data_IF_783640496741
#
_entry.id   IF_783640496741
#
_cell.length_a   1.000
_cell.length_b   1.000
_cell.length_c   1.000
_cell.angle_alpha   90.00
_cell.angle_beta   90.00
_cell.angle_gamma   90.00
#
_symmetry.space_group_name_H-M   'P 1'
#
loop_
_entity.id
_entity.type
_entity.pdbx_description
1 polymer ?
#
# COMPACT_ATOMS: atom_id res chain seq x y z
N UNK A 1 23.21 -12.06 22.76
CA UNK A 1 23.06 -10.71 23.08
C UNK A 1 22.21 -9.75 22.14
N UNK A 2 21.38 -9.48 22.84
CA UNK A 2 20.23 -8.55 21.98
C UNK A 2 19.64 -8.95 20.51
N UNK A 3 18.32 -9.68 20.85
CA UNK A 3 16.99 -9.44 19.82
C UNK A 3 16.56 -8.45 19.79
N UNK A 4 16.38 -7.52 18.82
CA UNK A 4 15.76 -6.43 19.18
C UNK A 4 14.51 -6.99 18.29
N UNK A 5 13.29 -6.86 19.57
CA UNK A 5 11.75 -6.88 19.11
C UNK A 5 11.43 -6.06 18.08
N UNK A 6 11.11 -6.43 17.19
CA UNK A 6 10.00 -5.44 16.45
C UNK A 6 8.98 -5.33 17.26
N UNK A 7 8.66 -4.98 17.97
CA UNK A 7 7.58 -4.59 18.66
C UNK A 7 7.86 -2.65 18.70
N UNK A 8 6.81 -1.95 18.47
CA UNK A 8 6.58 -0.85 18.19
C UNK A 8 7.46 -0.21 17.50
N UNK A 9 6.70 0.71 16.31
CA UNK A 9 6.89 1.70 15.71
C UNK A 9 6.66 2.52 16.64
N UNK A 10 6.74 2.82 17.67
CA UNK A 10 7.20 4.18 18.56
C UNK A 10 7.51 5.33 17.57
N UNK A 11 6.44 5.86 17.03
CA UNK A 11 6.85 7.58 16.96
C UNK A 11 7.67 8.33 18.16
N UNK A 12 8.84 8.49 18.31
CA UNK A 12 9.36 9.15 19.04
C UNK A 12 8.94 10.48 19.06
N UNK A 13 8.37 10.75 20.10
CA UNK A 13 8.33 12.13 20.05
C UNK A 13 9.13 13.47 20.04
N UNK A 14 9.67 14.01 19.24
CA UNK A 14 10.54 14.88 18.90
C UNK A 14 9.79 15.92 18.00
N UNK A 15 9.00 16.96 18.76
CA UNK A 15 8.76 18.53 18.36
C UNK A 15 7.92 18.65 17.35
N UNK A 16 6.88 18.70 17.06
CA UNK A 16 5.80 19.53 16.38
C UNK A 16 5.82 19.40 15.08
N UNK A 17 5.28 18.96 14.53
CA UNK A 17 4.87 18.87 13.35
C UNK A 17 3.62 18.27 13.44
N UNK A 18 2.42 18.77 13.82
CA UNK A 18 0.98 18.35 14.15
C UNK A 18 0.31 18.41 13.13
N UNK A 19 0.84 19.78 11.77
CA UNK A 19 0.33 20.09 10.54
C UNK A 19 -0.08 18.86 10.01
N UNK A 20 1.18 18.38 9.14
CA UNK A 20 1.01 17.24 7.89
C UNK A 20 0.43 15.82 8.38
N UNK A 21 0.64 15.23 9.84
CA UNK A 21 -0.13 14.05 10.12
C UNK A 21 -1.86 13.95 10.35
N UNK A 22 -2.04 15.45 10.23
CA UNK A 22 -3.75 15.25 10.49
C UNK A 22 -3.89 15.63 8.99
N UNK A 23 -3.70 16.09 8.12
CA UNK A 23 -3.88 15.72 6.54
C UNK A 23 -4.21 14.24 5.81
N UNK A 24 -3.06 13.77 6.47
CA UNK A 24 -2.70 12.12 6.14
C UNK A 24 -4.05 11.26 6.47
N UNK A 25 -4.35 11.64 7.59
CA UNK A 25 -5.46 10.78 8.70
C UNK A 25 -6.91 11.45 7.95
N UNK A 26 -6.88 12.66 7.16
CA UNK A 26 -8.17 13.04 6.65
C UNK A 26 -8.31 11.98 5.47
N UNK A 27 -7.03 11.40 4.44
CA UNK A 27 -7.54 11.25 3.29
C UNK A 27 -8.23 9.65 3.83
N UNK A 28 -8.34 9.26 4.48
CA UNK A 28 -9.12 7.90 4.81
C UNK A 28 -9.91 7.63 5.99
N UNK A 29 -11.04 8.46 5.40
CA UNK A 29 -12.32 8.86 6.32
C UNK A 29 -13.10 7.81 4.79
N UNK A 30 -13.40 6.62 5.23
CA UNK A 30 -14.60 5.35 4.36
C UNK A 30 -15.58 6.04 4.85
N UNK A 31 -16.16 7.14 4.06
CA UNK A 31 -17.25 7.83 4.16
C UNK A 31 -17.72 6.56 3.11
N UNK A 32 -19.43 6.29 3.94
CA UNK A 32 -20.15 5.21 3.39
C UNK A 32 -20.83 5.94 2.57
N UNK A 33 -20.45 4.98 0.95
CA UNK A 33 -21.14 5.87 -0.20
C UNK A 33 -22.48 6.07 -0.60
N UNK A 34 -22.64 7.38 -0.72
CA UNK A 34 -24.59 8.01 -0.76
C UNK A 34 -24.81 7.46 -2.18
N UNK A 35 -25.51 6.55 -2.37
CA UNK A 35 -25.81 5.66 -3.75
C UNK A 35 -26.75 6.70 -4.41
N UNK A 36 -26.90 7.59 -5.54
CA UNK A 36 -28.05 8.33 -5.93
C UNK A 36 -29.07 7.59 -6.25
N UNK A 37 -29.95 7.67 -5.93
CA UNK A 37 -31.62 7.27 -6.21
C UNK A 37 -31.91 6.90 -7.85
N UNK A 38 -31.58 7.72 -8.46
CA UNK A 38 -32.18 8.15 -9.80
C UNK A 38 -31.68 7.97 -10.91
N UNK A 39 -30.45 7.16 -10.91
CA UNK A 39 -29.03 7.49 -12.24
C UNK A 39 -28.70 6.02 -11.81
N UNK A 40 -28.16 5.03 -12.74
CA UNK A 40 -27.15 4.43 -12.63
C UNK A 40 -25.78 4.86 -12.13
N UNK A 41 -25.42 3.48 -11.22
CA UNK A 41 -24.32 3.55 -10.11
C UNK A 41 -23.74 1.83 -9.65
N UNK A 42 -23.04 2.70 -9.05
CA UNK A 42 -21.93 0.89 -8.85
C UNK A 42 -22.75 -0.07 -8.55
N UNK A 43 -24.08 0.24 -7.72
CA UNK A 43 -25.11 -0.95 -7.20
C UNK A 43 -26.26 -1.05 -7.99
N UNK A 44 -26.47 -0.27 -8.96
CA UNK A 44 -27.53 0.18 -9.92
C UNK A 44 -27.11 -0.10 -11.76
N UNK A 45 -27.68 -1.46 -12.47
CA UNK A 45 -27.52 -0.63 -13.67
C UNK A 45 -28.43 0.13 -14.64
N UNK A 46 -27.99 0.61 -15.71
CA UNK A 46 -29.26 1.27 -16.58
C UNK A 46 -30.26 0.75 -16.47
N UNK A 47 -31.32 1.12 -16.26
CA UNK A 47 -32.46 0.86 -16.69
C UNK A 47 -33.13 -0.58 -17.59
N UNK A 48 -32.35 -0.59 -18.72
CA UNK A 48 -32.46 -1.49 -19.79
C UNK A 48 -31.77 -3.18 -19.62
N UNK A 49 -30.83 -2.60 -18.65
CA UNK A 49 -29.79 -4.24 -18.09
C UNK A 49 -30.77 -4.34 -16.75
N UNK A 50 -30.97 -3.44 -15.77
CA UNK A 50 -31.96 -4.12 -14.63
C UNK A 50 -32.76 -5.85 -14.84
N UNK A 51 -33.58 -5.60 -15.58
CA UNK A 51 -34.21 -6.63 -15.86
C UNK A 51 -34.24 -7.61 -17.38
N UNK A 52 -32.94 -6.99 -17.65
CA UNK A 52 -32.56 -8.31 -19.16
C UNK A 52 -32.71 -9.46 -19.07
N UNK A 53 -33.52 -9.93 -19.45
CA UNK A 53 -33.25 -11.85 -19.55
C UNK A 53 -32.41 -12.62 -20.33
N UNK A 54 -31.43 -11.96 -21.76
CA UNK A 54 -30.76 -12.11 -22.54
C UNK A 54 -28.95 -11.51 -21.74
N UNK A 55 -29.47 -11.59 -20.55
CA UNK A 55 -27.70 -10.97 -20.09
C UNK A 55 -26.66 -12.76 -20.52
N UNK A 56 -25.66 -12.35 -21.13
CA UNK A 56 -24.87 -13.06 -21.45
C UNK A 56 -23.74 -13.19 -20.21
N UNK A 57 -24.05 -13.51 -18.86
CA UNK A 57 -22.99 -13.53 -17.78
C UNK A 57 -21.62 -14.90 -18.33
N UNK A 58 -20.44 -14.51 -17.46
CA UNK A 58 -19.24 -15.46 -17.82
C UNK A 58 -19.51 -16.46 -16.88
N UNK A 59 -19.24 -17.77 -16.85
CA UNK A 59 -18.92 -18.68 -16.32
C UNK A 59 -18.23 -18.21 -14.86
N UNK A 60 -18.32 -18.57 -14.01
CA UNK A 60 -17.75 -18.46 -12.78
C UNK A 60 -16.64 -19.67 -13.22
N UNK A 61 -15.22 -18.96 -12.65
CA UNK A 61 -14.01 -19.75 -12.12
C UNK A 61 -14.34 -20.68 -11.16
N UNK A 62 -13.97 -21.93 -11.28
CA UNK A 62 -13.68 -22.66 -10.05
C UNK A 62 -12.59 -22.53 -9.11
N UNK A 63 -13.12 -22.50 -7.72
CA UNK A 63 -12.14 -22.20 -6.75
C UNK A 63 -10.91 -23.38 -6.37
N UNK A 64 -9.34 -22.75 -6.48
CA UNK A 64 -8.72 -23.66 -5.92
C UNK A 64 -7.71 -23.88 -5.11
N UNK A 65 -8.32 -22.47 -4.60
CA UNK A 65 -7.53 -22.28 -2.99
C UNK A 65 -7.94 -22.91 -2.02
N UNK A 66 -7.12 -23.35 -0.86
CA UNK A 66 -8.05 -24.08 0.30
C UNK A 66 -7.30 -23.17 1.42
N UNK A 67 -8.05 -22.32 2.09
CA UNK A 67 -6.98 -21.40 2.85
C UNK A 67 -7.64 -22.19 4.82
N UNK A 68 -6.76 -21.83 5.37
CA UNK A 68 -6.61 -22.44 7.05
C UNK A 68 -6.40 -21.02 7.64
N UNK A 69 -6.96 -20.22 8.75
CA UNK A 69 -6.81 -19.32 9.44
C UNK A 69 -5.97 -20.00 10.92
N UNK A 70 -4.50 -20.07 11.07
CA UNK A 70 -4.08 -20.25 12.03
C UNK A 70 -3.85 -19.00 13.10
N UNK A 71 -3.62 -19.69 14.32
CA UNK A 71 -3.29 -18.84 15.80
C UNK A 71 -1.52 -18.19 15.37
N UNK A 72 -0.86 -19.07 14.89
CA UNK A 72 0.39 -18.38 14.42
C UNK A 72 0.51 -17.54 14.05
N UNK A 73 1.51 -16.71 14.26
CA UNK A 73 2.03 -15.38 13.58
C UNK A 73 2.53 -15.96 12.60
N UNK A 74 2.85 -15.31 11.32
CA UNK A 74 3.62 -15.36 10.35
C UNK A 74 4.76 -14.16 10.42
N UNK A 75 5.50 -15.00 9.90
CA UNK A 75 7.04 -14.09 10.00
C UNK A 75 7.30 -13.36 8.85
N UNK A 76 7.32 -12.31 8.46
CA UNK A 76 7.55 -11.74 7.08
C UNK A 76 8.95 -11.10 6.87
N UNK A 77 9.20 -11.27 8.20
CA UNK A 77 10.79 -11.01 7.59
C UNK A 77 11.92 -11.65 7.06
N UNK A 78 11.59 -12.73 6.63
CA UNK A 78 12.60 -13.75 5.95
C UNK A 78 11.53 -14.42 4.69
N UNK A 79 10.69 -13.89 4.28
CA UNK A 79 9.51 -14.27 2.66
C UNK A 79 10.51 -13.92 2.01
N UNK A 80 11.11 -14.99 1.19
CA UNK A 80 11.32 -15.05 -0.50
C UNK A 80 10.40 -14.49 -1.34
N UNK A 81 10.99 -12.91 -1.50
CA UNK A 81 9.75 -12.35 -2.66
C UNK A 81 9.54 -13.21 -3.87
N UNK A 82 8.25 -12.99 -4.23
CA UNK A 82 7.71 -13.90 -5.58
C UNK A 82 7.85 -15.24 -5.03
N UNK A 83 7.99 -16.03 -3.86
CA UNK A 83 8.40 -17.19 -3.65
C UNK A 83 9.83 -17.64 -4.05
N UNK A 84 10.86 -16.75 -3.95
CA UNK A 84 12.21 -17.00 -4.79
C UNK A 84 11.89 -16.69 -6.19
N UNK A 85 10.82 -16.27 -6.79
CA UNK A 85 11.15 -16.03 -8.18
C UNK A 85 11.69 -14.61 -8.80
N UNK A 86 12.59 -14.99 -9.09
CA UNK A 86 13.57 -13.45 -9.72
C UNK A 86 12.88 -12.40 -10.54
N UNK A 87 13.05 -11.32 -10.02
CA UNK A 87 11.87 -10.08 -11.02
C UNK A 87 13.01 -10.01 -12.26
N UNK A 88 12.10 -10.26 -13.29
CA UNK A 88 12.85 -9.94 -14.53
C UNK A 88 13.44 -8.78 -14.65
N UNK A 89 15.31 -8.31 -15.05
CA UNK A 89 15.79 -7.20 -15.25
C UNK A 89 15.65 -6.26 -14.23
N UNK A 90 15.54 -6.87 -12.67
CA UNK A 90 15.88 -5.96 -11.73
C UNK A 90 16.96 -7.07 -11.01
N UNK A 91 18.15 -6.61 -10.16
CA UNK A 91 19.03 -6.99 -8.46
C UNK A 91 18.40 -7.55 -7.90
N UNK A 92 18.04 -8.88 -7.74
CA UNK A 92 16.67 -9.54 -6.14
C UNK A 92 17.75 -9.11 -5.37
N UNK A 93 18.12 -7.85 -5.08
CA UNK A 93 18.52 -7.73 -3.42
C UNK A 93 17.89 -6.55 -2.98
N UNK A 94 17.30 -6.69 -1.85
CA UNK A 94 16.82 -5.97 -1.01
C UNK A 94 17.67 -5.74 -0.02
N UNK A 95 17.27 -4.12 0.13
CA UNK A 95 17.82 -3.50 0.69
C UNK A 95 17.37 -2.67 1.85
N UNK A 96 17.33 -2.48 3.18
CA UNK A 96 16.78 -1.76 3.91
C UNK A 96 17.23 -0.24 4.25
N UNK A 97 16.41 0.66 4.56
CA UNK A 97 17.07 2.16 4.24
C UNK A 97 15.87 2.87 5.26
N UNK A 98 16.17 4.21 5.73
CA UNK A 98 15.30 4.82 6.11
C UNK A 98 15.39 6.35 5.34
N UNK A 99 13.80 6.78 5.92
CA UNK A 99 13.40 7.77 4.86
C UNK A 99 14.18 8.94 5.49
N UNK A 100 15.18 10.01 5.70
CA UNK A 100 15.99 11.05 6.50
C UNK A 100 15.12 12.44 6.07
N UNK A 101 14.80 12.78 4.67
CA UNK A 101 13.57 13.58 4.65
C UNK A 101 13.25 13.32 3.54
N UNK A 102 12.15 14.49 3.11
CA UNK A 102 10.94 14.32 2.58
C UNK A 102 10.83 16.26 2.17
N UNK A 103 10.93 16.53 1.03
CA UNK A 103 10.93 18.06 0.69
C UNK A 103 9.91 18.21 -0.98
N UNK A 104 9.53 19.04 -0.54
CA UNK A 104 8.13 19.63 -1.34
C UNK A 104 9.04 20.46 -2.64
N UNK A 105 9.18 20.00 -4.00
CA UNK A 105 9.55 20.40 -5.05
C UNK A 105 8.46 21.48 -5.65
N UNK A 106 7.45 21.73 -5.55
CA UNK A 106 6.24 22.25 -6.00
C UNK A 106 5.98 23.41 -4.88
N UNK A 107 4.79 24.29 -5.05
CA UNK A 107 3.99 24.78 -4.48
C UNK A 107 3.16 23.90 -4.08
N UNK A 108 2.35 24.31 -3.03
CA UNK A 108 1.50 23.50 -2.41
C UNK A 108 -0.08 23.89 -3.42
N UNK A 109 -0.10 25.42 -4.04
CA UNK A 109 -1.42 25.49 -4.65
C UNK A 109 -1.32 24.56 -5.45
N UNK A 110 -0.58 23.21 -5.99
CA UNK A 110 -0.62 22.56 -6.97
C UNK A 110 -1.11 21.34 -7.26
N UNK A 111 -2.02 20.99 -7.80
CA UNK A 111 -3.21 19.81 -8.01
C UNK A 111 -2.22 18.49 -8.00
N UNK A 112 -1.02 18.28 -8.38
CA UNK A 112 -0.21 17.50 -8.70
C UNK A 112 1.13 17.43 -7.75
N UNK A 113 1.07 17.80 -6.70
CA UNK A 113 2.50 17.61 -5.98
C UNK A 113 3.78 16.81 -6.55
N UNK A 114 4.50 17.55 -6.04
CA UNK A 114 5.97 16.67 -6.31
C UNK A 114 6.74 16.85 -5.38
N UNK A 115 7.72 15.81 -4.80
CA UNK A 115 7.94 15.64 -3.97
C UNK A 115 9.67 15.14 -4.21
N UNK A 116 10.75 15.23 -3.10
CA UNK A 116 11.99 14.87 -2.98
C UNK A 116 12.44 14.17 -1.79
N UNK A 117 12.59 12.69 -1.93
CA UNK A 117 12.92 12.01 -0.65
C UNK A 117 14.25 11.32 -1.00
N UNK A 118 14.77 11.48 0.12
CA UNK A 118 16.30 11.50 0.78
C UNK A 118 16.42 10.25 1.58
N UNK A 119 16.57 8.99 0.78
CA UNK A 119 16.67 7.46 1.93
C UNK A 119 18.21 7.04 2.37
N UNK A 120 18.96 7.29 3.51
CA UNK A 120 19.76 6.14 4.07
C UNK A 120 19.98 5.25 3.99
N UNK A 121 20.47 4.16 3.27
CA UNK A 121 20.43 2.62 4.17
C UNK A 121 21.37 2.09 5.09
N UNK A 122 20.85 0.92 6.07
CA UNK A 122 21.48 0.64 6.59
C UNK A 122 22.65 0.24 6.59
N UNK A 123 23.80 0.70 7.74
CA UNK A 123 24.93 0.02 7.74
C UNK A 123 25.57 -1.00 7.03
N UNK A 124 26.56 -1.22 5.66
CA UNK A 124 27.49 -1.63 4.81
C UNK A 124 26.61 -1.94 3.50
N UNK A 125 25.42 -0.96 3.42
CA UNK A 125 25.02 -1.44 2.20
C UNK A 125 25.72 -0.42 0.77
N UNK A 126 26.89 -0.89 0.15
CA UNK A 126 27.26 -0.20 -0.73
C UNK A 126 26.03 -0.45 -2.33
N UNK A 127 24.79 0.40 -2.88
CA UNK A 127 24.39 0.14 -3.69
C UNK A 127 25.66 0.73 -5.17
N UNK A 128 26.01 -0.37 -5.81
CA UNK A 128 26.59 0.87 -6.81
C UNK A 128 25.08 0.93 -8.27
N UNK A 129 25.00 2.39 -8.32
CA UNK A 129 24.13 3.05 -9.26
C UNK A 129 24.62 3.86 -9.78
N UNK A 130 24.17 4.19 -11.46
CA UNK A 130 24.33 5.15 -12.26
C UNK A 130 23.03 6.09 -12.20
N UNK A 131 23.30 7.44 -12.71
CA UNK A 131 22.76 8.42 -12.87
C UNK A 131 21.49 8.24 -14.44
N UNK A 132 20.38 7.52 -14.02
CA UNK A 132 19.23 7.15 -14.46
C UNK A 132 18.88 5.78 -14.68
N UNK A 133 19.56 4.81 -13.47
CA UNK A 133 19.27 3.59 -13.02
C UNK A 133 17.73 3.61 -12.04
N UNK A 134 16.82 2.89 -12.32
CA UNK A 134 15.39 2.87 -11.50
C UNK A 134 15.72 1.42 -9.74
N UNK A 135 14.90 2.07 -9.01
CA UNK A 135 14.80 1.14 -7.80
C UNK A 135 13.47 1.23 -7.48
N UNK A 136 13.05 -0.01 -7.18
CA UNK A 136 11.71 -0.38 -6.43
C UNK A 136 11.62 -0.39 -5.10
N UNK A 137 10.55 0.34 -5.00
CA UNK A 137 10.24 0.33 -3.22
C UNK A 137 9.03 -0.60 -3.17
N UNK A 138 8.91 -1.40 -2.06
CA UNK A 138 8.26 -2.08 -1.09
C UNK A 138 7.54 -1.49 -0.51
N UNK A 139 6.18 -0.96 -0.62
CA UNK A 139 4.94 -0.18 0.03
C UNK A 139 3.98 -0.89 0.63
N UNK A 140 3.80 -0.98 2.24
CA UNK A 140 2.49 -1.64 2.17
C UNK A 140 1.25 -1.60 2.00
N UNK A 141 0.31 -1.72 2.33
CA UNK A 141 -1.31 -1.30 1.80
C UNK A 141 -1.33 -0.56 3.02
N UNK A 142 -2.36 0.17 2.98
CA UNK A 142 -2.88 2.00 4.00
C UNK A 142 -3.38 1.22 4.73
N UNK A 143 -3.08 0.82 6.32
CA UNK A 143 -3.61 0.09 7.63
C UNK A 143 -5.03 0.27 7.61
N UNK A 144 -5.66 1.69 8.04
CA UNK A 144 -7.08 1.62 7.81
C UNK A 144 -7.88 0.90 6.82
N UNK A 145 -7.67 1.18 5.56
CA UNK A 145 -8.00 0.08 4.73
C UNK A 145 -7.97 -1.18 4.56
N UNK A 146 -6.73 -1.86 5.54
CA UNK A 146 -6.81 -3.27 5.54
C UNK A 146 -7.62 -3.42 6.74
N UNK A 147 -7.59 -2.73 7.50
CA UNK A 147 -8.50 -3.01 9.10
C UNK A 147 -10.04 -2.72 8.55
N UNK A 148 -10.73 -2.07 7.82
CA UNK A 148 -11.73 -2.10 7.26
C UNK A 148 -12.04 -3.69 6.57
N UNK A 149 -11.48 -4.16 5.76
CA UNK A 149 -11.77 -4.46 4.92
C UNK A 149 -11.44 -6.53 5.54
N UNK A 150 -11.22 -6.28 6.67
CA UNK A 150 -11.04 -7.01 7.79
C UNK A 150 -12.40 -7.38 8.95
N UNK A 151 -12.73 -6.34 9.18
CA UNK A 151 -13.51 -5.62 10.08
C UNK A 151 -15.27 -6.20 9.44
N UNK A 152 -15.28 -6.30 8.15
CA UNK A 152 -15.90 -6.46 7.03
C UNK A 152 -16.84 -7.59 6.95
#
# INVERSE_FOLDING_TARGET
MDICDIRRLSLDEGKSCEEGLNEIQKFLEIHPPKWPEDVACLIRGAQKLQNDSQLRVPVAKDSYLNCEITSDEFNTDNLPWQNGCDITGALNQKYQGHVISVSNLTSLAIQKPKKEILVDLEHSAEISYEPGDAFYFIVPNVREEVDFILTR
#
